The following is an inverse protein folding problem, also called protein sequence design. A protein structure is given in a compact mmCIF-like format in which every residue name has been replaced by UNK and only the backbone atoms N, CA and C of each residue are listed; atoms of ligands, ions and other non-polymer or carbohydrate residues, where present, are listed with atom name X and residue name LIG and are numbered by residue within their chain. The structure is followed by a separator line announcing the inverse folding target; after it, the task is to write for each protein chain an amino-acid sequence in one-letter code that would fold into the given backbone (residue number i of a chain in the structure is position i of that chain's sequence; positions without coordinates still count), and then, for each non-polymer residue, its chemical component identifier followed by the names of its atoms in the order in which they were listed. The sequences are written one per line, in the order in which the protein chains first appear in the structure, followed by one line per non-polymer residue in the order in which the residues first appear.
data_IF_600031654581
#
_entry.id   IF_600031654581
#
_cell.length_a   1.000
_cell.length_b   1.000
_cell.length_c   1.000
_cell.angle_alpha   90.00
_cell.angle_beta   90.00
_cell.angle_gamma   90.00
#
_symmetry.space_group_name_H-M   'P 1'
#
loop_
_entity.id
_entity.type
_entity.pdbx_description
1 polymer ?
#
# COMPACT_ATOMS: atom_id res chain seq x y z
N UNK A 1 -4.82 -10.20 0.11
CA UNK A 1 -5.41 -8.91 -0.87
C UNK A 1 -5.84 -9.60 -2.18
N UNK A 2 -6.90 -8.88 -2.83
CA UNK A 2 -6.98 -9.41 -4.47
C UNK A 2 -7.29 -8.36 -5.11
N UNK A 3 -6.05 -8.11 -6.60
CA UNK A 3 -6.33 -6.99 -7.23
C UNK A 3 -7.10 -7.02 -8.54
N UNK A 4 -7.98 -6.36 -9.09
CA UNK A 4 -8.72 -6.85 -9.96
C UNK A 4 -8.72 -5.51 -11.18
N UNK A 5 -8.75 -5.76 -12.35
CA UNK A 5 -8.69 -4.97 -13.55
C UNK A 5 -9.92 -5.26 -14.26
N UNK A 6 -10.67 -3.27 -14.40
CA UNK A 6 -12.39 -3.62 -15.32
C UNK A 6 -11.12 -3.97 -16.78
N UNK A 7 -12.41 -4.28 -17.36
CA UNK A 7 -12.04 -4.30 -18.70
C UNK A 7 -13.45 -4.02 -19.01
N UNK A 8 -13.52 -2.98 -19.61
CA UNK A 8 -15.16 -2.86 -20.63
C UNK A 8 -16.47 -2.28 -19.14
N UNK A 9 -16.98 -3.63 -18.98
CA UNK A 9 -17.87 -3.55 -18.01
C UNK A 9 -17.83 -5.07 -16.84
N UNK A 10 -16.28 -5.38 -16.90
CA UNK A 10 -16.52 -6.77 -16.44
C UNK A 10 -15.04 -6.06 -15.40
N UNK A 11 -15.16 -6.96 -14.29
CA UNK A 11 -14.08 -6.78 -13.23
C UNK A 11 -13.49 -8.40 -13.41
N UNK A 12 -12.18 -8.41 -13.27
CA UNK A 12 -11.29 -9.53 -13.67
C UNK A 12 -10.47 -9.95 -12.63
N UNK A 13 -10.63 -10.75 -11.60
CA UNK A 13 -9.20 -11.16 -11.12
C UNK A 13 -8.26 -11.14 -11.46
N UNK A 14 -6.77 -10.21 -10.94
CA UNK A 14 -5.27 -10.62 -11.96
C UNK A 14 -4.57 -10.92 -10.69
N UNK A 15 -4.63 -10.54 -9.43
CA UNK A 15 -3.60 -11.01 -8.59
C UNK A 15 -4.22 -11.12 -7.58
N UNK A 16 -3.76 -11.85 -6.28
CA UNK A 16 -4.06 -12.36 -4.95
C UNK A 16 -2.80 -12.02 -4.72
N UNK A 17 -2.73 -11.07 -3.38
CA UNK A 17 -1.36 -10.06 -2.76
C UNK A 17 -1.66 -10.77 -1.37
N UNK A 18 -0.43 -11.79 -0.73
CA UNK A 18 -0.77 -12.48 0.62
C UNK A 18 0.36 -11.89 1.34
N UNK A 19 -0.46 -10.95 2.42
CA UNK A 19 0.43 -9.92 3.61
C UNK A 19 -0.90 -9.70 4.31
N UNK A 20 -0.77 -9.75 6.24
CA UNK A 20 -1.40 -8.83 6.72
C UNK A 20 -1.16 -7.50 6.53
N UNK A 21 -2.39 -6.82 6.70
CA UNK A 21 -2.85 -5.43 6.14
C UNK A 21 -4.15 -4.78 6.35
N UNK A 22 -4.59 -4.27 6.78
CA UNK A 22 -5.86 -3.35 7.08
C UNK A 22 -5.97 -2.02 5.83
N UNK A 23 -5.25 -1.64 5.54
CA UNK A 23 -5.20 -0.69 4.91
C UNK A 23 -5.02 -1.19 3.14
N UNK A 24 -5.30 -0.41 2.22
CA UNK A 24 -4.89 -0.65 0.84
C UNK A 24 -4.77 1.52 0.08
N UNK A 25 -3.73 1.27 -0.72
CA UNK A 25 -3.53 2.60 -1.45
C UNK A 25 -3.15 1.87 -2.84
N UNK A 26 -3.03 2.61 -4.05
CA UNK A 26 -2.85 2.12 -5.65
C UNK A 26 -2.57 3.82 -6.00
N UNK A 27 -1.25 3.63 -6.99
CA UNK A 27 -1.28 4.56 -7.48
C UNK A 27 -1.95 4.78 -8.80
N UNK A 28 -2.17 6.12 -9.39
CA UNK A 28 -2.78 6.23 -10.66
C UNK A 28 -2.66 5.56 -11.67
N UNK A 29 -0.84 5.37 -12.08
CA UNK A 29 -0.87 4.08 -12.91
C UNK A 29 -1.02 2.80 -12.40
N UNK A 30 -1.48 2.62 -11.72
CA UNK A 30 -2.25 1.64 -11.32
C UNK A 30 -0.88 0.19 -11.08
N UNK A 31 0.40 0.54 -11.38
CA UNK A 31 1.50 -0.29 -10.95
C UNK A 31 2.07 -0.65 -9.74
N UNK A 32 1.58 0.47 -8.61
CA UNK A 32 1.93 0.52 -7.30
C UNK A 32 0.90 -0.39 -6.42
N UNK A 33 0.91 -0.65 -5.10
CA UNK A 33 -0.09 -1.17 -4.35
C UNK A 33 0.69 -1.27 -2.89
N UNK A 34 0.12 -0.96 -2.27
CA UNK A 34 0.77 -0.72 -0.96
C UNK A 34 -0.34 -1.53 0.13
N UNK A 35 -0.33 -2.45 0.89
CA UNK A 35 -1.30 -3.14 1.95
C UNK A 35 -0.52 -3.03 3.10
N UNK A 36 -1.02 -2.19 4.00
CA UNK A 36 -0.22 -1.82 5.28
C UNK A 36 1.04 -1.51 4.88
N UNK A 37 2.45 -2.13 5.55
CA UNK A 37 3.57 -1.44 4.90
C UNK A 37 4.03 -2.17 4.30
N UNK A 38 3.17 -2.99 3.91
CA UNK A 38 4.04 -3.84 2.07
C UNK A 38 3.73 -2.92 1.24
N UNK A 39 5.09 -2.83 0.13
CA UNK A 39 4.56 -1.98 -1.16
C UNK A 39 4.81 -3.46 -2.23
N UNK A 40 4.05 -3.25 -3.08
CA UNK A 40 4.25 -3.97 -4.18
C UNK A 40 4.22 -3.54 -5.79
N UNK A 41 5.20 -3.91 -6.25
CA UNK A 41 5.08 -3.51 -7.55
C UNK A 41 4.73 -4.66 -8.75
N UNK A 42 4.22 -4.11 -9.90
CA UNK A 42 3.90 -4.60 -11.20
C UNK A 42 5.04 -4.70 -12.19
N UNK A 43 4.93 -5.59 -12.80
CA UNK A 43 5.97 -5.92 -13.99
C UNK A 43 5.17 -6.66 -14.89
N UNK A 44 4.64 -6.35 -15.96
CA UNK A 44 3.67 -6.49 -17.02
C UNK A 44 2.67 -6.95 -16.62
N UNK A 45 2.09 -8.44 -15.81
CA UNK A 45 0.81 -8.87 -15.59
C UNK A 45 1.43 -9.62 -13.59
N UNK A 46 2.69 -9.81 -13.88
CA UNK A 46 3.01 -9.96 -12.08
C UNK A 46 3.03 -8.93 -11.09
N UNK A 47 2.71 -9.85 -9.83
CA UNK A 47 3.10 -8.45 -8.73
C UNK A 47 4.19 -9.45 -7.90
N UNK A 48 4.85 -8.21 -7.75
CA UNK A 48 5.82 -8.62 -6.28
C UNK A 48 6.12 -7.81 -5.47
N UNK A 49 6.39 -8.40 -4.12
CA UNK A 49 6.45 -7.19 -3.04
C UNK A 49 8.06 -6.72 -3.36
N UNK A 50 8.30 -5.49 -3.51
CA UNK A 50 9.38 -5.25 -3.60
C UNK A 50 10.03 -4.48 -2.33
N UNK A 51 9.16 -3.87 -1.19
CA UNK A 51 9.49 -3.47 0.15
C UNK A 51 8.50 -3.84 1.48
N UNK A 52 8.94 -3.52 2.51
CA UNK A 52 8.17 -2.82 3.42
C UNK A 52 8.95 -1.87 4.61
N UNK A 53 7.70 -0.78 4.31
CA UNK A 53 7.69 0.57 5.28
C UNK A 53 8.02 0.01 6.40
N UNK A 54 8.96 0.80 7.15
CA UNK A 54 9.45 0.57 8.82
C UNK A 54 9.48 1.68 9.16
N UNK A 55 9.29 2.16 9.89
CA UNK A 55 9.35 3.46 11.09
C UNK A 55 10.14 2.81 12.42
N UNK A 56 11.19 3.95 13.07
CA UNK A 56 11.91 3.17 14.29
C UNK A 56 10.50 3.39 15.80
N UNK A 57 9.57 3.07 15.40
CA UNK A 57 8.44 3.16 16.31
C UNK A 57 7.96 1.34 15.98
N UNK A 58 7.87 0.85 16.55
CA UNK A 58 7.88 -0.46 16.72
C UNK A 58 6.19 -1.10 16.46
N UNK A 59 5.91 -0.12 17.59
CA UNK A 59 4.04 -0.20 17.70
C UNK A 59 3.25 -0.08 16.84
N UNK A 60 3.38 0.72 15.85
CA UNK A 60 2.68 1.69 14.42
C UNK A 60 1.63 0.69 13.19
N UNK A 61 0.22 0.03 13.72
CA UNK A 61 -0.21 -0.27 13.00
C UNK A 61 -0.37 0.78 12.10
N UNK A 62 0.18 0.81 11.06
CA UNK A 62 -0.04 1.70 9.22
C UNK A 62 -2.09 1.06 8.94
N UNK A 63 -2.89 1.80 9.71
CA UNK A 63 -4.30 2.20 9.61
C UNK A 63 -5.08 3.03 8.39
N UNK A 64 -3.93 3.46 7.98
CA UNK A 64 -4.19 4.37 6.73
C UNK A 64 -3.02 4.57 5.84
N UNK A 65 -3.25 4.66 4.26
CA UNK A 65 -2.09 4.73 3.33
C UNK A 65 -2.86 5.58 2.29
N UNK A 66 -2.28 6.49 2.00
CA UNK A 66 -1.99 7.45 0.87
C UNK A 66 -0.90 6.90 -0.34
N UNK A 67 -1.24 6.88 -1.63
CA UNK A 67 -0.12 6.60 -2.46
C UNK A 67 -0.31 7.84 -3.36
N UNK A 68 0.45 8.10 -3.94
CA UNK A 68 1.03 9.52 -5.14
C UNK A 68 0.86 9.02 -6.29
N UNK A 69 0.61 9.79 -7.27
CA UNK A 69 0.37 9.22 -8.65
C UNK A 69 1.24 8.65 -9.37
N UNK A 70 2.63 8.73 -9.00
CA UNK A 70 3.63 8.56 -9.46
C UNK A 70 3.65 6.99 -8.91
N UNK A 71 3.79 6.86 -7.67
CA UNK A 71 3.89 5.78 -6.72
C UNK A 71 5.08 5.39 -5.90
N UNK A 72 6.25 6.96 -5.92
CA UNK A 72 7.51 7.18 -5.58
C UNK A 72 7.18 7.80 -4.00
N UNK A 73 5.89 8.54 -3.80
CA UNK A 73 5.82 8.78 -2.64
C UNK A 73 4.29 8.09 -1.88
N UNK A 74 4.84 7.52 -0.39
CA UNK A 74 3.40 6.90 0.04
C UNK A 74 3.42 7.71 1.31
N UNK A 75 2.26 8.04 1.84
CA UNK A 75 2.07 8.48 3.01
C UNK A 75 1.04 7.44 3.99
N UNK A 76 1.62 7.06 4.98
CA UNK A 76 0.81 6.02 6.48
C UNK A 76 0.17 6.60 7.60
N UNK A 77 -0.67 6.07 7.82
CA UNK A 77 -0.94 7.23 8.89
C UNK A 77 -1.50 6.27 10.14
N UNK A 78 -0.86 6.60 11.46
CA UNK A 78 -0.46 5.43 12.25
C UNK A 78 -1.33 6.04 13.65
N UNK A 79 -2.82 6.09 13.82
CA UNK A 79 -3.89 6.99 14.46
C UNK A 79 -3.41 6.42 16.00
N UNK A 80 -2.49 5.51 16.60
CA UNK A 80 -2.19 4.82 17.48
C UNK A 80 -1.37 5.37 18.29
N UNK A 81 -0.43 5.65 17.30
CA UNK A 81 0.94 6.33 17.60
C UNK A 81 0.90 7.61 18.85
N UNK A 82 2.28 7.56 19.90
CA UNK A 82 2.38 8.53 20.72
C UNK A 82 1.11 9.01 21.80
N UNK A 83 0.25 7.60 22.31
CA UNK A 83 -0.82 7.61 22.92
C UNK A 83 -1.99 8.31 22.33
N UNK A 84 -2.14 7.96 21.55
CA UNK A 84 -3.42 8.48 20.42
C UNK A 84 -3.41 9.64 19.65
N UNK A 85 -2.16 10.10 19.86
CA UNK A 85 -2.11 11.73 19.10
C UNK A 85 -2.23 11.09 18.39
N UNK A 86 -2.02 10.33 17.26
CA UNK A 86 -1.16 9.86 15.86
C UNK A 86 0.06 10.30 15.10
N UNK A 87 0.26 10.05 14.28
CA UNK A 87 1.49 10.28 13.13
C UNK A 87 1.15 10.06 11.91
N UNK A 88 1.94 10.33 11.07
CA UNK A 88 1.92 10.78 10.08
C UNK A 88 3.31 10.41 9.23
N UNK A 89 3.47 9.20 8.89
CA UNK A 89 5.18 9.04 7.95
C UNK A 89 5.21 9.14 6.75
N UNK A 90 5.99 9.53 5.77
CA UNK A 90 6.17 9.78 4.49
C UNK A 90 7.29 9.29 3.97
N UNK A 91 7.48 8.39 3.09
CA UNK A 91 8.56 7.43 2.45
C UNK A 91 7.87 8.03 0.80
N UNK A 92 9.93 7.77 0.35
CA UNK A 92 9.78 8.76 -0.68
C UNK A 92 11.08 7.18 -1.07
N UNK A 93 11.18 7.20 -2.45
CA UNK A 93 11.96 5.84 -3.41
C UNK A 93 13.39 6.76 -3.21
#
# INVERSE_FOLDING_TARGET
MYVFVRSEETWNQRAKLIQPGQSVGVSDAGDTVVVGPHVFVRNGETWSRESKLVDDDTDNYFELVGVSDAGDTVVVGAPGADDYAGAAYVFER
#
